data_IF_888676540302
#
_entry.id   IF_888676540302
#
_cell.length_a   1.000
_cell.length_b   1.000
_cell.length_c   1.000
_cell.angle_alpha   90.00
_cell.angle_beta   90.00
_cell.angle_gamma   90.00
#
_symmetry.space_group_name_H-M   'P 1'
#
loop_
_entity.id
_entity.type
_entity.pdbx_description
1 polymer ?
#
# COMPACT_ATOMS: atom_id res chain seq x y z
N UNK A 1 -41.48 -3.54 37.00
CA UNK A 1 -41.53 -3.61 35.38
C UNK A 1 -40.68 -2.54 35.14
N UNK A 2 -40.73 -1.21 35.50
CA UNK A 2 -39.38 -0.72 34.85
C UNK A 2 -38.29 -0.76 35.17
N UNK A 3 -38.14 -0.90 36.96
CA UNK A 3 -36.69 -1.28 37.70
C UNK A 3 -35.66 -2.68 36.26
N UNK A 4 -36.76 -3.54 36.15
CA UNK A 4 -36.13 -5.01 35.47
C UNK A 4 -35.41 -4.58 34.15
N UNK A 5 -36.51 -3.56 33.29
CA UNK A 5 -35.92 -3.51 32.01
C UNK A 5 -34.78 -2.03 32.16
N UNK A 6 -34.86 -1.41 33.15
CA UNK A 6 -32.99 -0.75 33.73
C UNK A 6 -31.81 -1.72 33.52
N UNK A 7 -32.68 -2.64 34.53
CA UNK A 7 -31.39 -3.29 34.88
C UNK A 7 -30.76 -4.02 33.42
N UNK A 8 -31.92 -5.14 32.77
CA UNK A 8 -31.56 -5.57 30.91
C UNK A 8 -30.87 -4.65 30.31
N UNK A 9 -31.46 -3.78 30.23
CA UNK A 9 -30.92 -2.22 29.44
C UNK A 9 -29.30 -2.17 29.84
N UNK A 10 -29.07 -1.51 31.12
CA UNK A 10 -27.47 -1.60 31.45
C UNK A 10 -26.78 -2.87 31.44
N UNK A 11 -26.82 -4.00 31.35
CA UNK A 11 -26.09 -5.42 31.61
C UNK A 11 -25.90 -5.47 29.79
N UNK A 12 -27.01 -4.95 28.62
CA UNK A 12 -26.89 -5.20 27.56
C UNK A 12 -25.69 -3.78 27.07
N UNK A 13 -25.51 -2.90 27.80
CA UNK A 13 -24.43 -1.98 27.54
C UNK A 13 -23.78 -1.58 28.00
N UNK A 14 -23.19 -2.40 29.14
CA UNK A 14 -22.35 -3.06 29.75
C UNK A 14 -21.29 -4.59 28.88
N UNK A 15 -22.23 -5.09 28.31
CA UNK A 15 -21.74 -6.50 27.13
C UNK A 15 -21.09 -5.93 25.96
N UNK A 16 -22.06 -4.29 25.46
CA UNK A 16 -21.51 -3.92 24.65
C UNK A 16 -20.16 -2.97 24.53
N UNK A 17 -20.06 -2.48 25.46
CA UNK A 17 -18.53 -2.03 25.97
C UNK A 17 -17.45 -2.79 26.03
N UNK A 18 -18.27 -4.17 26.57
CA UNK A 18 -16.78 -4.70 27.03
C UNK A 18 -16.41 -5.73 25.48
N UNK A 19 -17.11 -5.56 24.47
CA UNK A 19 -16.68 -5.76 23.19
C UNK A 19 -15.89 -4.79 22.33
N UNK A 20 -15.68 -3.80 23.22
CA UNK A 20 -14.78 -2.98 22.53
C UNK A 20 -13.55 -3.06 22.13
N UNK A 21 -12.84 -4.07 20.96
CA UNK A 21 -11.92 -4.33 20.66
C UNK A 21 -10.24 -3.68 21.17
N UNK A 22 -9.95 -4.02 22.13
CA UNK A 22 -8.43 -3.73 22.14
C UNK A 22 -7.75 -3.28 21.24
N UNK A 23 -6.88 -2.32 20.37
CA UNK A 23 -6.77 -1.95 19.38
C UNK A 23 -5.51 -3.33 19.15
N UNK A 24 -5.70 -3.94 17.85
CA UNK A 24 -4.51 -4.84 17.24
C UNK A 24 -3.39 -4.53 18.14
N UNK A 25 -2.51 -5.92 18.52
CA UNK A 25 -1.27 -5.37 18.87
C UNK A 25 -0.56 -5.10 17.81
N UNK A 26 0.50 -4.79 17.87
CA UNK A 26 1.99 -4.22 16.66
C UNK A 26 2.30 -5.36 15.82
N UNK A 27 2.48 -5.31 14.77
CA UNK A 27 2.61 -6.84 14.07
C UNK A 27 4.20 -7.06 14.54
N UNK A 28 5.11 -8.48 14.45
CA UNK A 28 6.04 -9.10 14.72
C UNK A 28 6.87 -9.17 13.26
N UNK A 29 8.22 -8.72 13.30
CA UNK A 29 8.60 -8.55 12.46
C UNK A 29 8.65 -9.91 11.56
N UNK A 30 8.39 -10.66 11.74
CA UNK A 30 7.53 -11.98 11.04
C UNK A 30 6.84 -11.61 9.92
N UNK A 31 5.16 -11.39 10.75
CA UNK A 31 4.33 -10.49 10.32
C UNK A 31 4.13 -9.97 9.76
N UNK A 32 5.14 -8.93 9.87
CA UNK A 32 5.87 -7.40 9.18
C UNK A 32 6.47 -8.09 7.69
N UNK A 33 7.14 -8.92 7.70
CA UNK A 33 7.95 -9.85 6.65
C UNK A 33 6.94 -10.44 5.28
N UNK A 34 6.12 -11.12 6.47
CA UNK A 34 4.75 -12.08 5.67
C UNK A 34 3.92 -10.90 4.53
N UNK A 35 3.53 -9.75 5.18
CA UNK A 35 2.78 -8.79 5.16
C UNK A 35 3.36 -7.88 3.59
N UNK A 36 4.50 -7.46 3.88
CA UNK A 36 5.52 -7.37 2.49
C UNK A 36 5.51 -8.05 1.42
N UNK A 37 5.65 -9.39 1.49
CA UNK A 37 5.85 -10.80 0.89
C UNK A 37 4.37 -10.07 0.13
N UNK A 38 3.33 -10.60 0.86
CA UNK A 38 1.91 -10.78 0.11
C UNK A 38 1.77 -9.14 -0.82
N UNK A 39 1.90 -8.56 -0.10
CA UNK A 39 1.91 -7.12 -0.57
C UNK A 39 2.83 -6.93 -1.85
N UNK A 40 3.84 -7.27 -1.77
CA UNK A 40 4.82 -7.67 -3.38
C UNK A 40 3.77 -8.60 -4.63
N UNK A 41 3.58 -9.41 -4.34
CA UNK A 41 2.66 -10.66 -5.19
C UNK A 41 1.89 -10.03 -5.25
N UNK A 42 0.75 -9.48 -4.59
CA UNK A 42 -0.58 -8.58 -5.33
C UNK A 42 -0.18 -7.65 -5.82
N UNK A 43 0.74 -6.90 -5.91
CA UNK A 43 1.15 -5.72 -7.18
C UNK A 43 1.88 -5.97 -8.40
N UNK A 44 2.26 -7.52 -8.09
CA UNK A 44 3.14 -8.08 -9.99
C UNK A 44 2.54 -7.22 -10.88
N UNK A 45 1.33 -7.02 -11.09
CA UNK A 45 0.48 -7.00 -12.16
C UNK A 45 0.64 -5.44 -12.77
N UNK A 46 0.90 -5.03 -11.45
CA UNK A 46 1.36 -3.73 -11.45
C UNK A 46 2.56 -3.58 -12.74
N UNK A 47 3.89 -4.25 -11.93
CA UNK A 47 4.70 -4.58 -12.96
C UNK A 47 4.24 -4.82 -14.76
N UNK A 48 3.46 -5.53 -14.50
CA UNK A 48 3.44 -6.11 -15.84
C UNK A 48 2.73 -5.00 -16.82
N UNK A 49 1.75 -4.37 -15.88
CA UNK A 49 1.11 -3.09 -17.08
C UNK A 49 1.93 -2.56 -17.11
N UNK A 50 2.89 -1.90 -16.65
CA UNK A 50 3.91 -0.86 -16.95
C UNK A 50 5.06 -1.40 -17.73
N UNK A 51 5.63 -1.86 -17.61
CA UNK A 51 6.17 -2.79 -18.65
C UNK A 51 5.79 -3.18 -20.33
N UNK A 52 4.70 -3.18 -20.37
CA UNK A 52 3.89 -2.46 -21.78
C UNK A 52 4.49 -1.76 -22.19
N UNK A 53 4.61 -0.54 -21.79
CA UNK A 53 4.91 0.79 -22.08
C UNK A 53 6.15 0.66 -22.76
N UNK A 54 6.82 -0.21 -22.29
CA UNK A 54 8.78 0.05 -22.54
C UNK A 54 9.05 -1.20 -23.12
N UNK A 55 7.87 -2.05 -23.64
CA UNK A 55 8.54 -3.07 -24.23
C UNK A 55 8.67 -3.15 -25.98
N UNK A 56 8.44 -1.83 -26.18
CA UNK A 56 8.62 -2.19 -27.75
C UNK A 56 10.09 -1.28 -27.78
N UNK A 57 10.70 -1.10 -26.70
CA UNK A 57 12.25 0.49 -26.61
C UNK A 57 13.05 -1.45 -26.17
N UNK A 58 12.91 -1.95 -25.67
CA UNK A 58 13.96 -3.79 -25.23
C UNK A 58 13.29 -4.60 -25.66
N UNK A 59 14.48 -5.84 -26.36
CA UNK A 59 13.97 -6.77 -26.84
C UNK A 59 13.81 -8.03 -25.71
N UNK A 60 14.71 -7.31 -24.68
CA UNK A 60 14.17 -8.71 -23.63
C UNK A 60 13.20 -8.26 -22.23
N UNK A 61 12.07 -9.11 -22.63
CA UNK A 61 10.75 -9.29 -21.66
C UNK A 61 11.29 -9.39 -20.70
N UNK A 62 11.85 -10.82 -20.32
CA UNK A 62 12.01 -10.87 -19.32
C UNK A 62 12.86 -10.18 -17.80
N UNK A 63 14.12 -9.57 -18.72
CA UNK A 63 15.02 -8.45 -18.24
C UNK A 63 14.30 -7.13 -17.46
N UNK A 64 13.09 -6.87 -18.07
CA UNK A 64 12.24 -5.77 -17.87
C UNK A 64 11.36 -6.07 -16.82
N UNK A 65 10.55 -7.60 -16.40
CA UNK A 65 10.15 -7.76 -15.40
C UNK A 65 10.88 -8.32 -14.32
N UNK A 66 12.03 -8.44 -14.43
CA UNK A 66 12.84 -8.73 -13.64
C UNK A 66 13.86 -7.62 -12.66
N UNK A 67 13.82 -6.48 -13.76
CA UNK A 67 14.52 -5.10 -12.79
C UNK A 67 12.98 -4.18 -12.64
N UNK A 68 11.73 -4.51 -13.36
CA UNK A 68 10.36 -3.86 -12.74
C UNK A 68 10.30 -4.46 -11.41
N UNK A 69 10.29 -5.66 -10.98
CA UNK A 69 10.20 -6.38 -10.01
C UNK A 69 11.11 -5.49 -8.42
N UNK A 70 12.41 -5.40 -8.95
CA UNK A 70 13.45 -4.95 -8.19
C UNK A 70 12.81 -3.30 -7.91
N UNK A 71 11.97 -2.85 -8.68
CA UNK A 71 11.86 -1.32 -8.47
C UNK A 71 10.64 -1.80 -7.70
N UNK A 72 9.37 -2.47 -7.96
CA UNK A 72 8.71 -2.35 -6.76
C UNK A 72 9.01 -2.66 -5.51
N UNK A 73 9.52 -4.08 -4.96
CA UNK A 73 10.38 -4.34 -3.88
C UNK A 73 10.66 -2.74 -3.17
N UNK A 74 11.63 -2.25 -4.17
CA UNK A 74 12.57 -1.02 -3.40
C UNK A 74 11.37 0.44 -3.10
N UNK A 75 10.44 -0.12 -3.89
CA UNK A 75 8.94 0.50 -3.86
C UNK A 75 8.23 0.79 -2.31
N UNK A 76 8.00 -0.56 -2.16
CA UNK A 76 7.21 -0.86 -0.79
C UNK A 76 7.96 -0.82 0.13
N UNK A 77 9.32 -1.11 0.17
CA UNK A 77 10.42 -1.04 1.44
C UNK A 77 10.58 0.87 1.54
N UNK A 78 10.45 1.27 0.99
CA UNK A 78 11.11 2.59 0.96
C UNK A 78 9.19 3.44 1.45
N UNK A 79 8.70 3.09 1.17
CA UNK A 79 7.21 3.98 1.16
C UNK A 79 7.02 4.13 2.74
N UNK A 80 6.71 5.41 2.53
CA UNK A 80 6.39 6.18 3.71
C UNK A 80 5.10 7.34 3.86
N UNK A 81 3.90 6.65 4.71
CA UNK A 81 2.51 6.61 4.46
C UNK A 81 2.40 8.02 4.68
N UNK A 82 3.29 8.49 5.62
CA UNK A 82 3.28 9.84 6.30
C UNK A 82 3.29 11.50 5.28
N UNK A 83 3.63 11.05 4.08
CA UNK A 83 4.31 11.77 3.40
C UNK A 83 3.67 11.97 1.77
N UNK A 84 1.90 11.15 2.65
CA UNK A 84 0.64 12.09 1.83
C UNK A 84 0.68 11.31 0.05
N UNK A 85 1.37 10.34 0.50
CA UNK A 85 1.07 9.92 -1.10
C UNK A 85 0.44 8.48 -1.27
N UNK A 86 0.08 7.95 -2.26
CA UNK A 86 -0.20 6.62 -2.38
C UNK A 86 0.71 5.52 -3.05
N UNK A 87 0.41 4.48 -1.97
CA UNK A 87 1.57 3.26 -2.29
C UNK A 87 1.18 3.45 -3.77
N UNK A 88 0.57 2.84 -4.30
CA UNK A 88 0.05 2.48 -5.86
C UNK A 88 1.31 3.43 -6.46
N UNK A 89 0.68 4.81 -6.74
CA UNK A 89 1.68 5.90 -7.38
C UNK A 89 3.23 5.73 -7.09
N UNK A 90 3.57 5.83 -5.90
CA UNK A 90 4.88 5.97 -5.45
C UNK A 90 5.61 4.34 -5.97
N UNK A 91 4.60 3.68 -6.03
CA UNK A 91 5.01 2.31 -6.54
C UNK A 91 5.70 1.93 -7.63
N UNK A 92 4.17 2.79 -8.49
CA UNK A 92 4.51 2.91 -10.20
C UNK A 92 5.79 3.65 -10.69
N UNK A 93 5.96 5.34 -9.92
CA UNK A 93 6.97 5.47 -10.17
C UNK A 93 8.07 4.71 -10.07
N UNK A 94 8.17 3.80 -8.98
CA UNK A 94 9.76 3.22 -8.55
C UNK A 94 9.93 2.43 -9.53
N UNK A 95 8.93 1.75 -9.75
CA UNK A 95 8.86 0.53 -11.33
C UNK A 95 9.64 1.52 -12.45
N UNK A 96 8.42 2.43 -12.74
CA UNK A 96 9.27 3.33 -13.64
C UNK A 96 10.45 3.86 -13.67
N UNK A 97 11.07 4.25 -12.83
CA UNK A 97 12.18 5.15 -12.79
C UNK A 97 13.76 3.83 -12.93
N UNK A 98 13.15 2.42 -12.23
CA UNK A 98 13.75 1.03 -12.71
C UNK A 98 14.11 0.47 -13.94
N UNK A 99 13.27 0.72 -14.66
CA UNK A 99 13.29 0.49 -16.16
C UNK A 99 13.50 1.37 -17.06
N UNK A 100 13.88 2.67 -16.44
CA UNK A 100 14.90 4.04 -17.06
C UNK A 100 15.99 3.23 -17.53
N UNK A 101 16.57 3.23 -18.86
CA UNK A 101 18.08 3.29 -18.73
C UNK A 101 18.66 4.45 -18.29
N UNK A 102 20.08 4.00 -17.33
CA UNK A 102 20.79 4.87 -16.69
C UNK A 102 21.21 6.51 -17.78
N UNK A 103 20.63 7.33 -16.78
CA UNK A 103 21.12 8.97 -17.01
C UNK A 103 19.54 9.70 -17.60
N UNK A 104 18.43 8.74 -17.36
CA UNK A 104 17.08 9.82 -17.51
C UNK A 104 16.75 9.37 -15.86
N UNK A 105 17.26 9.76 -15.00
CA UNK A 105 16.59 10.15 -13.64
C UNK A 105 15.35 11.14 -13.62
N UNK A 106 14.24 10.71 -13.90
CA UNK A 106 12.77 11.38 -13.17
C UNK A 106 13.08 11.61 -11.59
N UNK A 107 13.57 12.73 -11.28
CA UNK A 107 12.89 13.36 -9.80
C UNK A 107 11.63 12.85 -9.46
N UNK A 108 11.66 12.53 -8.20
CA UNK A 108 9.77 11.75 -7.44
C UNK A 108 9.27 13.21 -7.60
N UNK A 109 8.88 13.97 -8.10
CA UNK A 109 8.12 14.98 -7.90
C UNK A 109 6.79 14.82 -7.80
N UNK A 110 6.40 14.94 -6.54
CA UNK A 110 4.33 14.58 -6.24
C UNK A 110 4.13 15.86 -7.58
N UNK A 111 3.19 15.43 -8.31
CA UNK A 111 2.23 16.07 -8.75
C UNK A 111 1.43 16.90 -8.10
N UNK A 112 0.38 18.01 -8.32
CA UNK A 112 -0.31 18.65 -7.67
C UNK A 112 -1.65 17.59 -7.37
N UNK A 113 -1.75 16.64 -8.52
CA UNK A 113 -2.93 15.95 -8.32
C UNK A 113 -2.48 15.13 -7.50
N UNK A 114 -1.30 14.71 -7.42
CA UNK A 114 -1.24 13.05 -6.01
C UNK A 114 -1.13 13.28 -4.81
N UNK A 115 -1.58 15.25 -4.72
CA UNK A 115 -1.89 15.48 -3.37
C UNK A 115 -2.85 15.88 -3.07
N UNK A 116 -3.98 15.61 -3.93
CA UNK A 116 -5.76 16.61 -3.71
C UNK A 116 -6.12 15.17 -3.64
N UNK A 117 -5.63 13.87 -3.78
CA UNK A 117 -5.96 12.82 -4.09
C UNK A 117 -5.80 12.10 -2.45
N UNK A 118 -5.25 12.58 -1.40
CA UNK A 118 -5.02 12.37 -0.46
C UNK A 118 -6.23 12.84 0.98
N UNK A 119 -6.63 13.90 0.33
CA UNK A 119 -7.64 14.62 1.10
C UNK A 119 -9.18 13.97 1.16
N UNK A 120 -9.31 12.85 0.65
CA UNK A 120 -10.41 12.39 0.82
C UNK A 120 -10.54 11.55 2.14
N UNK A 121 -11.45 12.01 2.99
CA UNK A 121 -11.69 11.21 3.97
C UNK A 121 -12.25 9.73 4.30
N UNK A 122 -11.25 8.67 4.27
CA UNK A 122 -11.68 7.30 4.22
C UNK A 122 -12.38 6.81 5.44
N UNK A 123 -13.61 6.70 4.83
CA UNK A 123 -14.75 5.96 5.63
C UNK A 123 -14.43 4.60 6.08
#
# INVERSE_FOLDING_TARGET
MLAVWLIISSMLYSLRLSNGGSFPKPLTAREEREARNVLIERNLRLVAHIMKKYYTQTSDQEDLISIGTIGLIKGISTFDPKKGARLATYAARCVENAMHPPGRHFPFRLTKRDRCASSDPVF
#
